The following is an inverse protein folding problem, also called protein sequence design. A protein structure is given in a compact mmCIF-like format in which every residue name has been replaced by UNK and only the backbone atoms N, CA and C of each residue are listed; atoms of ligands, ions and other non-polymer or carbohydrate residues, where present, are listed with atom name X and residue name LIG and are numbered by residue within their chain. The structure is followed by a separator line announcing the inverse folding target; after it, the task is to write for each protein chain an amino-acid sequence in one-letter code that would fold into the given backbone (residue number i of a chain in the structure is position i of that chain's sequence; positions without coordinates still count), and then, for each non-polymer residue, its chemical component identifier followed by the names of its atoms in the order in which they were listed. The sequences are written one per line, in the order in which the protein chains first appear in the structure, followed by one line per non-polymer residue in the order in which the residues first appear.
data_IF_950581321822
#
_entry.id   IF_950581321822
#
_cell.length_a   1.000
_cell.length_b   1.000
_cell.length_c   1.000
_cell.angle_alpha   90.00
_cell.angle_beta   90.00
_cell.angle_gamma   90.00
#
_symmetry.space_group_name_H-M   'P 1'
#
loop_
_entity.id
_entity.type
_entity.pdbx_description
1 polymer ?
#
# COMPACT_ATOMS: atom_id res chain seq x y z
N UNK A 1 7.20 4.82 27.18
CA UNK A 1 7.50 3.43 26.42
C UNK A 1 7.59 3.24 24.57
N UNK A 2 7.82 2.05 23.80
CA UNK A 2 8.27 2.13 22.77
C UNK A 2 6.37 1.27 22.52
N UNK A 3 5.96 1.29 21.32
CA UNK A 3 5.07 0.83 20.72
C UNK A 3 5.22 -0.57 20.25
N UNK A 4 4.86 -1.93 21.23
CA UNK A 4 5.45 -3.12 20.82
C UNK A 4 4.38 -3.67 19.87
N UNK A 5 5.25 -3.81 18.23
CA UNK A 5 4.22 -4.02 17.13
C UNK A 5 4.67 -5.51 16.66
N UNK A 6 3.43 -6.37 16.45
CA UNK A 6 3.66 -7.80 15.93
C UNK A 6 3.36 -7.71 14.34
N UNK A 7 4.08 -8.24 13.51
CA UNK A 7 3.35 -8.61 12.36
C UNK A 7 2.99 -9.89 11.79
N UNK A 8 1.97 -9.95 11.70
CA UNK A 8 1.17 -11.68 11.23
C UNK A 8 1.10 -11.92 9.75
N UNK A 9 2.06 -12.23 9.00
CA UNK A 9 2.19 -12.31 7.91
C UNK A 9 3.50 -11.39 7.25
N UNK A 10 4.51 -12.20 7.32
CA UNK A 10 5.92 -12.25 6.59
C UNK A 10 6.08 -11.94 5.38
N UNK A 11 4.86 -11.65 4.60
CA UNK A 11 4.96 -11.69 3.01
C UNK A 11 5.88 -10.48 2.20
N UNK A 12 5.29 -10.06 0.97
CA UNK A 12 5.88 -9.20 0.50
C UNK A 12 5.52 -7.36 1.35
N UNK A 13 4.27 -7.57 1.77
CA UNK A 13 3.92 -6.48 2.49
C UNK A 13 4.68 -6.17 3.91
N UNK A 14 4.05 -7.35 4.72
CA UNK A 14 4.95 -7.82 6.10
C UNK A 14 6.30 -7.36 6.52
N UNK A 15 7.08 -7.61 5.22
CA UNK A 15 8.90 -7.44 5.34
C UNK A 15 8.98 -6.31 4.97
N UNK A 16 8.17 -5.32 4.35
CA UNK A 16 8.13 -3.78 4.76
C UNK A 16 7.74 -3.01 5.36
N UNK A 17 6.89 -3.49 6.33
CA UNK A 17 5.67 -2.82 7.47
C UNK A 17 7.04 -3.23 8.31
N UNK A 18 7.69 -4.61 8.47
CA UNK A 18 8.34 -5.02 9.71
C UNK A 18 9.72 -4.11 9.41
N UNK A 19 10.43 -3.76 8.08
CA UNK A 19 11.21 -2.90 7.80
C UNK A 19 11.03 -1.83 8.49
N UNK A 20 9.82 -0.94 8.36
CA UNK A 20 9.58 0.46 8.70
C UNK A 20 9.62 0.74 10.00
N UNK A 21 8.46 -0.46 10.70
CA UNK A 21 8.58 -0.40 12.19
C UNK A 21 10.25 -0.48 13.25
N UNK A 22 10.98 -1.44 12.63
CA UNK A 22 12.45 -1.34 13.21
C UNK A 22 13.43 -0.29 12.78
N UNK A 23 12.82 0.67 12.13
CA UNK A 23 13.93 1.63 12.00
C UNK A 23 12.83 3.29 12.91
N UNK A 24 11.71 2.68 13.47
CA UNK A 24 11.12 3.86 14.43
C UNK A 24 11.41 3.84 15.85
N UNK A 25 12.40 5.03 16.20
CA UNK A 25 12.78 5.28 17.84
C UNK A 25 11.54 5.06 18.99
N UNK A 26 10.18 4.85 18.47
CA UNK A 26 9.26 5.03 18.84
C UNK A 26 8.22 3.44 19.18
N UNK A 27 9.10 2.29 18.56
CA UNK A 27 8.28 1.23 18.11
C UNK A 27 9.27 0.25 18.34
N UNK A 28 8.87 -1.08 18.91
CA UNK A 28 9.64 -2.19 19.23
C UNK A 28 9.18 -3.13 18.10
N UNK A 29 9.85 -3.82 17.55
CA UNK A 29 9.27 -5.06 16.61
C UNK A 29 9.33 -5.84 17.54
N UNK A 30 8.40 -6.44 17.99
CA UNK A 30 8.09 -7.95 18.59
C UNK A 30 8.43 -8.92 17.41
N UNK A 31 8.45 -9.33 16.92
CA UNK A 31 8.92 -10.21 15.91
C UNK A 31 7.63 -10.23 14.55
N UNK A 32 8.09 -11.37 13.72
CA UNK A 32 7.08 -11.96 12.08
C UNK A 32 6.84 -13.38 12.54
N UNK A 33 5.61 -13.30 11.93
CA UNK A 33 5.41 -14.28 11.31
C UNK A 33 5.13 -14.81 10.21
N UNK A 34 5.05 -16.78 9.98
CA UNK A 34 5.61 -17.31 8.95
C UNK A 34 5.13 -18.42 9.37
N UNK A 35 4.46 -19.53 7.92
CA UNK A 35 3.60 -20.65 7.75
C UNK A 35 4.84 -21.61 7.45
N UNK A 36 5.65 -21.08 7.07
CA UNK A 36 6.77 -22.09 6.29
C UNK A 36 8.12 -21.58 6.17
N UNK A 37 8.99 -22.24 6.63
CA UNK A 37 11.04 -21.65 6.32
C UNK A 37 11.49 -21.66 5.15
N UNK A 38 10.54 -20.50 4.52
CA UNK A 38 11.13 -19.96 2.82
C UNK A 38 12.21 -18.96 3.10
N UNK A 39 12.56 -18.09 1.85
CA UNK A 39 13.66 -17.73 1.29
C UNK A 39 13.08 -16.11 2.51
N UNK A 40 11.95 -16.07 2.88
CA UNK A 40 11.79 -14.77 3.30
C UNK A 40 12.05 -15.08 4.83
N UNK A 41 11.40 -16.19 5.63
CA UNK A 41 12.26 -16.52 6.49
C UNK A 41 13.77 -16.28 7.02
N UNK A 42 14.30 -17.02 6.40
CA UNK A 42 15.85 -16.80 6.27
C UNK A 42 15.88 -15.20 6.45
N UNK A 43 15.48 -14.29 5.58
CA UNK A 43 15.93 -12.90 5.29
C UNK A 43 15.79 -12.56 6.51
N UNK A 44 14.38 -12.75 7.48
CA UNK A 44 14.23 -12.07 9.03
C UNK A 44 15.16 -12.73 9.78
N UNK A 45 15.20 -13.85 10.18
CA UNK A 45 16.36 -14.42 10.60
C UNK A 45 17.87 -13.50 10.20
N UNK A 46 18.21 -12.95 8.73
CA UNK A 46 19.40 -12.72 9.05
C UNK A 46 19.70 -11.03 9.30
N UNK A 47 18.28 -11.00 9.49
CA UNK A 47 18.15 -9.00 10.32
C UNK A 47 18.06 -9.25 11.61
N UNK A 48 17.90 -10.59 12.44
CA UNK A 48 18.05 -10.26 13.92
C UNK A 48 16.06 -10.25 14.03
N UNK A 49 15.60 -10.12 13.47
CA UNK A 49 14.17 -10.28 13.31
C UNK A 49 13.75 -11.20 14.26
N UNK A 50 13.02 -11.53 15.52
CA UNK A 50 12.30 -13.16 15.86
C UNK A 50 11.24 -13.46 15.33
N UNK A 51 11.66 -14.99 14.61
CA UNK A 51 10.49 -15.25 13.99
C UNK A 51 9.90 -15.95 14.34
N UNK A 52 8.43 -16.05 14.54
CA UNK A 52 7.47 -17.30 14.98
C UNK A 52 6.68 -17.64 13.58
N UNK A 53 6.30 -19.09 14.30
CA UNK A 53 5.58 -19.80 13.52
C UNK A 53 4.22 -19.54 13.61
N UNK A 54 3.46 -19.92 12.51
CA UNK A 54 1.89 -19.68 12.45
C UNK A 54 1.03 -20.66 13.06
N UNK A 55 1.42 -21.69 13.59
CA UNK A 55 1.06 -23.04 14.65
C UNK A 55 1.82 -23.57 15.30
N UNK A 56 1.29 -24.59 15.99
CA UNK A 56 2.87 -25.50 16.78
C UNK A 56 2.96 -26.10 16.03
N UNK A 57 1.98 -27.02 14.86
CA UNK A 57 2.44 -27.88 14.45
C UNK A 57 3.79 -27.77 13.21
N UNK A 58 3.93 -26.48 13.00
CA UNK A 58 4.67 -25.63 12.54
C UNK A 58 6.35 -25.82 12.47
N UNK A 59 6.43 -25.63 13.72
CA UNK A 59 7.41 -25.43 14.67
C UNK A 59 8.64 -26.27 14.29
N UNK A 60 8.61 -27.65 14.24
CA UNK A 60 9.18 -28.75 13.62
C UNK A 60 9.80 -28.89 11.87
N UNK A 61 9.15 -28.33 10.91
CA UNK A 61 9.26 -27.76 9.42
C UNK A 61 10.26 -26.29 9.87
N UNK A 62 10.76 -25.53 10.83
CA UNK A 62 11.62 -24.36 10.94
C UNK A 62 12.92 -24.61 11.07
N UNK A 63 12.81 -25.65 12.35
CA UNK A 63 14.19 -26.75 13.74
C UNK A 63 14.77 -27.32 11.68
N UNK A 64 13.98 -27.96 11.33
CA UNK A 64 14.31 -29.16 9.94
C UNK A 64 15.34 -28.07 8.83
N UNK A 65 14.86 -26.94 8.61
CA UNK A 65 15.47 -25.57 7.95
C UNK A 65 16.40 -25.09 8.86
N UNK A 66 17.16 -25.41 9.77
CA UNK A 66 17.81 -24.80 10.84
C UNK A 66 17.64 -23.36 11.53
N UNK A 67 15.85 -22.97 11.28
CA UNK A 67 15.51 -21.58 11.90
C UNK A 67 15.14 -21.80 13.09
N UNK A 68 15.39 -21.38 13.93
CA UNK A 68 15.00 -21.12 15.37
C UNK A 68 13.43 -20.17 15.21
N UNK A 69 12.27 -20.73 15.81
CA UNK A 69 11.74 -19.81 15.98
C UNK A 69 11.31 -19.66 17.71
N UNK A 70 10.99 -18.51 18.66
CA UNK A 70 10.66 -17.90 19.55
C UNK A 70 9.50 -18.78 19.76
N UNK A 71 9.03 -19.01 19.27
CA UNK A 71 7.30 -19.49 19.73
C UNK A 71 6.39 -19.69 18.46
N UNK A 72 4.60 -19.51 18.95
CA UNK A 72 3.83 -19.22 17.80
C UNK A 72 3.56 -17.98 17.51
N UNK A 73 2.81 -17.87 16.15
CA UNK A 73 2.23 -16.08 16.59
C UNK A 73 1.48 -16.26 17.72
N UNK A 74 0.28 -16.97 18.45
CA UNK A 74 -0.46 -16.30 19.72
C UNK A 74 0.51 -15.51 20.78
N UNK A 75 1.93 -16.70 20.33
CA UNK A 75 3.24 -16.53 21.65
C UNK A 75 3.33 -14.99 21.56
N UNK A 76 3.46 -14.23 20.41
CA UNK A 76 4.19 -13.27 19.85
C UNK A 76 2.77 -11.97 20.01
N UNK A 77 1.41 -12.24 20.31
CA UNK A 77 0.67 -11.26 19.80
C UNK A 77 0.60 -11.45 21.60
N UNK A 78 0.41 -12.19 22.90
CA UNK A 78 0.91 -12.06 23.82
C UNK A 78 1.72 -10.85 24.33
N UNK A 79 3.00 -10.41 23.38
CA UNK A 79 4.06 -9.87 23.83
C UNK A 79 3.71 -7.98 23.12
N UNK A 80 2.52 -8.08 22.60
CA UNK A 80 2.39 -6.85 21.49
C UNK A 80 1.16 -5.94 21.97
N UNK A 81 1.62 -4.63 21.63
CA UNK A 81 0.52 -3.83 21.88
C UNK A 81 -0.57 -3.97 21.02
N UNK A 82 0.08 -3.76 19.59
CA UNK A 82 -1.11 -3.58 17.89
C UNK A 82 0.01 -4.73 17.44
N UNK A 83 -0.61 -5.85 16.39
CA UNK A 83 -0.81 -6.44 15.28
C UNK A 83 -0.68 -5.77 13.97
N UNK A 84 0.23 -5.57 13.37
CA UNK A 84 -0.23 -5.42 11.46
C UNK A 84 -0.45 -6.96 10.62
N UNK A 85 -1.49 -6.87 10.66
CA UNK A 85 -2.21 -8.13 9.89
C UNK A 85 -2.00 -8.42 8.08
N UNK A 86 -1.03 -8.47 7.54
CA UNK A 86 -0.35 -8.58 5.91
C UNK A 86 -0.69 -10.09 5.89
N UNK A 87 -1.04 -11.06 6.65
CA UNK A 87 -1.87 -12.17 5.83
C UNK A 87 -2.59 -12.27 4.71
N UNK A 88 -3.04 -13.22 3.84
CA UNK A 88 -4.01 -13.11 2.25
C UNK A 88 -5.15 -12.52 2.28
N UNK A 89 -5.81 -12.20 1.52
CA UNK A 89 -6.91 -11.11 1.21
C UNK A 89 -7.92 -12.52 1.64
N UNK A 90 -8.97 -12.05 3.19
CA UNK A 90 -10.05 -12.88 3.84
C UNK A 90 -9.64 -13.47 5.14
N UNK A 91 -8.12 -14.05 5.00
CA UNK A 91 -7.58 -14.08 6.22
C UNK A 91 -7.37 -12.54 7.71
N UNK A 92 -7.33 -12.28 7.50
CA UNK A 92 -7.45 -10.53 8.30
C UNK A 92 -8.69 -10.70 9.16
N UNK A 93 -9.60 -10.19 8.38
CA UNK A 93 -11.18 -10.65 8.75
C UNK A 93 -11.68 -11.64 9.76
N UNK A 94 -10.88 -13.18 9.33
CA UNK A 94 -10.73 -14.06 9.94
C UNK A 94 -10.15 -14.11 11.05
N UNK A 95 -8.57 -13.31 11.18
CA UNK A 95 -8.29 -13.38 12.31
C UNK A 95 -8.69 -12.32 13.55
N UNK A 96 -9.16 -11.10 12.80
CA UNK A 96 -9.87 -10.37 13.76
C UNK A 96 -10.97 -11.01 14.86
N UNK A 97 -11.61 -11.42 14.01
CA UNK A 97 -12.95 -12.48 15.38
C UNK A 97 -12.62 -13.51 16.19
N UNK A 98 -11.81 -14.16 15.47
CA UNK A 98 -11.49 -15.44 15.87
C UNK A 98 -10.35 -15.35 16.69
N UNK A 99 -9.40 -14.28 16.91
CA UNK A 99 -8.04 -13.66 17.79
C UNK A 99 -7.90 -12.34 18.30
N UNK A 100 -7.79 -12.02 17.74
CA UNK A 100 -7.98 -9.89 17.85
C UNK A 100 -8.75 -9.49 18.63
N UNK A 101 -9.82 -9.62 18.81
CA UNK A 101 -11.13 -9.14 19.33
C UNK A 101 -11.03 -10.13 20.83
N UNK A 102 -10.72 -11.28 20.94
CA UNK A 102 -10.72 -12.03 22.14
C UNK A 102 -9.27 -11.39 22.91
N UNK A 103 -8.84 -11.27 22.34
CA UNK A 103 -7.26 -10.94 22.63
C UNK A 103 -7.43 -9.46 23.21
N UNK A 104 -7.78 -9.24 22.74
CA UNK A 104 -8.34 -7.48 22.88
C UNK A 104 -6.84 -6.54 22.33
N UNK A 105 -6.69 -7.16 21.38
CA UNK A 105 -5.13 -6.29 20.79
C UNK A 105 -5.52 -5.97 19.54
N UNK A 106 -4.86 -4.77 19.37
CA UNK A 106 -5.62 -3.74 18.55
C UNK A 106 -5.07 -3.87 16.89
N UNK A 107 -6.02 -3.66 15.66
CA UNK A 107 -5.01 -4.48 14.38
C UNK A 107 -4.84 -3.54 13.73
N UNK A 108 -4.25 -3.53 12.42
CA UNK A 108 -3.75 -3.05 11.48
C UNK A 108 -4.11 -3.74 10.22
N UNK A 109 -4.88 -4.02 9.37
CA UNK A 109 -4.67 -4.37 8.17
C UNK A 109 -4.14 -3.86 6.88
N UNK A 110 -3.76 -4.68 6.09
CA UNK A 110 -2.42 -4.94 4.96
C UNK A 110 -2.98 -5.46 4.07
N UNK A 111 -3.80 -6.51 4.58
CA UNK A 111 -4.05 -8.10 3.21
C UNK A 111 -4.74 -8.05 2.35
N UNK A 112 -5.89 -6.68 2.50
CA UNK A 112 -6.71 -6.05 1.18
C UNK A 112 -7.96 -6.49 1.85
N UNK A 113 -8.25 -6.56 2.95
CA UNK A 113 -9.54 -6.31 3.75
C UNK A 113 -10.39 -5.23 3.23
N UNK A 114 -11.77 -5.66 2.88
CA UNK A 114 -13.21 -4.93 2.47
C UNK A 114 -13.05 -3.90 4.01
N UNK A 115 -14.06 -2.66 3.40
CA UNK A 115 -13.68 -1.85 4.27
C UNK A 115 -15.32 -2.50 5.48
N UNK A 116 -16.47 -3.04 4.90
CA UNK A 116 -17.25 -3.51 5.94
C UNK A 116 -16.77 -4.54 6.88
N UNK A 117 -15.77 -5.76 6.54
CA UNK A 117 -15.36 -6.73 7.59
C UNK A 117 -14.56 -5.84 8.42
N UNK A 118 -14.11 -4.69 8.65
CA UNK A 118 -13.03 -4.20 9.38
C UNK A 118 -13.93 -3.08 9.92
N UNK A 119 -14.59 -2.05 9.53
CA UNK A 119 -15.45 -0.64 10.07
C UNK A 119 -14.79 0.50 9.52
N UNK A 120 -13.34 0.17 9.39
CA UNK A 120 -12.66 1.62 9.45
C UNK A 120 -11.28 1.91 7.91
N UNK A 121 -11.42 2.36 6.85
CA UNK A 121 -10.22 2.69 6.15
C UNK A 121 -9.72 3.78 6.73
N UNK A 122 -8.42 3.38 6.31
CA UNK A 122 -7.28 4.79 6.58
C UNK A 122 -6.93 5.32 5.50
N UNK A 123 -6.12 6.37 5.24
CA UNK A 123 -4.81 7.44 4.49
C UNK A 123 -4.43 8.43 5.03
N UNK A 124 -3.42 8.63 5.49
CA UNK A 124 -2.93 9.53 6.31
C UNK A 124 -2.76 10.91 6.19
N UNK A 125 -3.13 10.68 4.67
CA UNK A 125 -3.10 12.57 3.81
C UNK A 125 -4.91 13.22 4.37
N UNK A 126 -5.90 11.90 4.20
CA UNK A 126 -6.78 12.21 3.53
C UNK A 126 -7.87 12.07 5.24
N UNK A 127 -7.62 11.22 6.22
CA UNK A 127 -8.59 10.79 7.15
C UNK A 127 -7.76 10.41 8.65
N UNK A 128 -6.55 11.08 8.87
CA UNK A 128 -5.66 10.45 9.92
C UNK A 128 -6.96 10.88 11.29
N UNK A 129 -7.02 12.03 11.72
CA UNK A 129 -7.65 12.35 12.58
C UNK A 129 -8.90 11.32 13.24
N UNK A 130 -10.04 11.12 11.92
CA UNK A 130 -10.95 10.00 12.35
C UNK A 130 -10.67 8.85 12.21
N UNK A 131 -9.56 8.40 11.98
CA UNK A 131 -9.17 7.16 12.50
C UNK A 131 -8.71 7.23 13.86
N UNK A 132 -7.96 7.75 14.39
CA UNK A 132 -7.49 7.99 16.01
C UNK A 132 -7.76 7.73 17.08
N UNK A 133 -7.38 6.10 17.66
CA UNK A 133 -8.08 5.71 19.17
C UNK A 133 -8.90 4.62 18.33
N UNK A 134 -9.00 3.95 16.94
CA UNK A 134 -9.57 3.24 16.63
C UNK A 134 -9.06 1.65 17.08
N UNK A 135 -9.59 1.01 17.37
CA UNK A 135 -8.73 -0.26 17.96
C UNK A 135 -8.73 -1.27 16.44
N UNK A 136 -9.21 -1.34 15.49
CA UNK A 136 -9.07 -1.70 14.44
C UNK A 136 -9.24 -0.80 12.89
N UNK A 137 -8.29 -1.44 12.29
CA UNK A 137 -8.45 -0.15 10.85
C UNK A 137 -7.52 -0.59 9.43
N UNK A 138 -8.00 -0.72 8.24
CA UNK A 138 -7.55 -1.70 6.98
C UNK A 138 -6.81 -0.36 6.57
N UNK A 139 -5.73 -0.19 6.49
CA UNK A 139 -4.92 -0.03 5.14
C UNK A 139 -5.48 0.08 3.68
N UNK A 140 -5.68 1.08 2.75
CA UNK A 140 -6.38 1.08 1.69
C UNK A 140 -5.28 0.72 0.25
N UNK A 141 -5.88 -0.35 -0.60
CA UNK A 141 -5.13 -0.30 -1.58
C UNK A 141 -4.02 0.17 -2.07
N UNK A 142 -2.93 -0.14 -2.74
CA UNK A 142 -1.63 0.60 -3.53
C UNK A 142 -2.70 1.59 -3.83
N UNK A 143 -3.42 1.29 -5.04
CA UNK A 143 -4.09 2.45 -5.84
C UNK A 143 -4.81 2.92 -5.50
N UNK A 144 -5.76 3.05 -4.11
CA UNK A 144 -6.60 3.68 -3.52
C UNK A 144 -5.37 4.97 -2.78
N UNK A 145 -4.28 3.80 -2.37
CA UNK A 145 -3.45 4.85 -1.33
C UNK A 145 -2.87 5.77 -2.66
N UNK A 146 -2.47 5.50 -3.58
CA UNK A 146 -1.80 6.37 -4.84
C UNK A 146 -3.17 7.59 -5.14
N UNK A 147 -3.99 7.34 -5.20
CA UNK A 147 -5.32 8.34 -5.89
C UNK A 147 -5.89 9.12 -4.67
N UNK A 148 -5.26 8.92 -3.35
CA UNK A 148 -6.06 9.64 -2.08
C UNK A 148 -4.81 10.32 -1.82
N UNK A 149 -3.55 10.02 -2.07
CA UNK A 149 -2.31 11.10 -1.90
C UNK A 149 -1.80 12.17 -2.88
N UNK A 150 -2.46 11.80 -3.98
CA UNK A 150 -1.99 12.92 -5.21
C UNK A 150 -3.68 13.71 -5.21
N UNK A 151 -4.64 13.49 -5.15
CA UNK A 151 -6.18 13.89 -5.06
C UNK A 151 -6.22 14.91 -3.91
N UNK A 152 -5.71 14.32 -2.64
CA UNK A 152 -5.78 15.35 -1.67
C UNK A 152 -5.28 16.48 -1.65
N UNK A 153 -3.84 16.44 -2.47
CA UNK A 153 -3.14 17.67 -2.81
C UNK A 153 -3.89 18.15 -3.92
N UNK A 154 -4.57 18.00 -5.13
CA UNK A 154 -5.35 19.08 -5.75
C UNK A 154 -6.46 19.10 -5.07
N UNK A 155 -7.19 19.01 -4.39
CA UNK A 155 -8.33 19.13 -3.18
C UNK A 155 -8.28 20.03 -2.17
N UNK A 156 -6.51 20.33 -1.72
CA UNK A 156 -6.50 21.44 -0.60
C UNK A 156 -6.22 22.64 -1.86
N UNK A 157 -6.01 22.20 -2.59
CA UNK A 157 -5.85 23.77 -3.34
C UNK A 157 -7.03 24.50 -4.49
N UNK A 158 -7.61 23.47 -5.07
CA UNK A 158 -8.86 23.95 -5.58
C UNK A 158 -10.13 23.24 -5.68
N UNK A 159 -9.96 22.30 -4.95
CA UNK A 159 -11.50 21.25 -3.86
C UNK A 159 -11.92 20.59 -5.57
N UNK A 160 -12.02 19.23 -5.03
CA UNK A 160 -12.67 18.30 -6.54
C UNK A 160 -14.25 18.26 -6.26
N UNK A 161 -14.69 19.04 -7.31
CA UNK A 161 -15.57 18.48 -8.22
C UNK A 161 -16.13 17.31 -8.72
N UNK A 162 -15.24 16.76 -9.19
CA UNK A 162 -15.17 15.39 -10.13
C UNK A 162 -14.26 14.98 -10.15
N UNK A 163 -13.99 13.76 -10.17
CA UNK A 163 -12.47 13.09 -10.89
C UNK A 163 -12.87 11.98 -11.48
N UNK A 164 -12.29 11.83 -12.67
CA UNK A 164 -12.49 10.63 -13.19
C UNK A 164 -10.64 10.14 -13.53
N UNK A 165 -10.79 8.43 -13.86
CA UNK A 165 -9.13 7.91 -13.36
C UNK A 165 -9.61 6.60 -14.34
N UNK A 166 -8.22 6.45 -15.07
CA UNK A 166 -7.63 5.48 -16.01
C UNK A 166 -6.65 4.70 -15.08
N UNK A 167 -6.86 3.20 -14.46
CA UNK A 167 -6.11 2.68 -14.06
C UNK A 167 -5.35 1.66 -14.79
N UNK A 168 -4.11 1.50 -15.49
CA UNK A 168 -3.38 0.81 -16.49
C UNK A 168 -2.69 -0.02 -15.09
N UNK A 169 -2.95 -1.31 -14.81
CA UNK A 169 -2.47 -2.20 -13.60
C UNK A 169 -1.67 -3.32 -14.77
N UNK A 170 -0.58 -3.22 -13.58
CA UNK A 170 0.60 -4.37 -13.80
C UNK A 170 -0.27 -5.68 -13.76
N UNK A 171 -0.27 -6.57 -15.01
CA UNK A 171 -0.80 -7.85 -14.40
C UNK A 171 -0.80 -9.14 -13.32
N UNK A 172 0.60 -8.48 -12.90
CA UNK A 172 0.82 -9.69 -11.55
C UNK A 172 1.97 -9.20 -10.64
N UNK A 173 2.40 -9.73 -9.39
CA UNK A 173 3.44 -9.57 -8.83
C UNK A 173 4.63 -10.10 -9.35
N UNK A 174 6.32 -9.96 -9.45
CA UNK A 174 7.26 -10.52 -9.88
C UNK A 174 7.30 -11.76 -9.62
N UNK A 175 6.68 -12.13 -8.41
CA UNK A 175 6.99 -13.48 -8.28
C UNK A 175 5.36 -14.43 -8.87
N UNK A 176 4.62 -13.64 -9.06
CA UNK A 176 3.33 -14.33 -9.25
C UNK A 176 3.60 -15.04 -10.74
N UNK A 177 4.30 -15.65 -11.21
CA UNK A 177 4.79 -15.20 -12.75
C UNK A 177 3.52 -16.29 -13.91
N UNK A 178 3.08 -16.68 -12.93
CA UNK A 178 1.80 -17.11 -13.63
C UNK A 178 0.12 -17.06 -13.97
N UNK A 179 0.51 -15.48 -13.35
CA UNK A 179 -0.71 -14.53 -13.55
C UNK A 179 -0.69 -13.56 -13.99
N UNK A 180 -1.56 -13.03 -14.51
CA UNK A 180 -1.90 -11.76 -15.62
C UNK A 180 -2.04 -11.95 -17.05
N UNK A 181 -2.27 -11.20 -17.60
CA UNK A 181 -2.45 -11.21 -19.20
C UNK A 181 -0.76 -11.31 -19.70
N UNK A 182 -0.76 -12.39 -20.82
CA UNK A 182 0.55 -12.17 -22.07
C UNK A 182 -0.24 -11.93 -23.31
N UNK A 183 0.51 -10.87 -23.43
CA UNK A 183 -0.23 -10.24 -25.03
C UNK A 183 -1.30 -9.81 -25.05
N UNK A 184 -2.08 -9.40 -24.36
CA UNK A 184 -3.48 -9.03 -24.17
C UNK A 184 -3.57 -7.54 -23.05
N UNK A 185 -4.66 -6.74 -23.10
CA UNK A 185 -5.00 -5.87 -22.11
C UNK A 185 -6.76 -6.77 -22.02
N UNK A 186 -6.63 -6.80 -20.35
CA UNK A 186 -7.92 -7.06 -20.20
C UNK A 186 -8.34 -6.25 -19.10
N UNK A 187 -9.94 -5.63 -19.66
CA UNK A 187 -10.79 -5.06 -18.61
C UNK A 187 -10.92 -5.63 -17.31
N UNK A 188 -10.56 -4.70 -15.82
CA UNK A 188 -10.46 -5.21 -14.89
C UNK A 188 -11.52 -4.54 -13.54
N UNK A 189 -12.09 -4.95 -13.29
CA UNK A 189 -13.41 -5.29 -14.41
C UNK A 189 -14.06 -4.64 -15.51
N UNK A 190 -14.47 -5.17 -16.59
CA UNK A 190 -15.54 -4.74 -17.79
C UNK A 190 -16.47 -3.69 -17.45
N UNK A 191 -16.73 -3.71 -16.13
CA UNK A 191 -17.67 -3.22 -16.09
C UNK A 191 -17.08 -1.55 -14.85
N UNK A 192 -18.17 -0.33 -15.50
CA UNK A 192 -17.62 0.89 -15.00
C UNK A 192 -19.15 1.51 -13.49
N UNK A 193 -18.10 2.12 -12.39
CA UNK A 193 -16.72 1.99 -12.43
C UNK A 193 -16.21 0.99 -11.93
N UNK A 194 -15.27 0.97 -11.91
CA UNK A 194 -13.81 -0.37 -10.60
C UNK A 194 -14.37 -0.21 -9.28
N UNK A 195 -14.00 -1.26 -8.68
CA UNK A 195 -13.81 -1.61 -7.42
C UNK A 195 -12.74 -0.12 -6.92
N UNK A 196 -11.85 0.49 -7.35
CA UNK A 196 -11.03 1.47 -6.81
C UNK A 196 -11.38 2.78 -6.57
N UNK A 197 -12.48 3.71 -7.29
CA UNK A 197 -13.65 4.43 -7.14
C UNK A 197 -14.22 4.48 -5.47
N UNK A 198 -15.09 2.99 -5.85
CA UNK A 198 -15.66 3.37 -4.32
C UNK A 198 -14.70 3.17 -2.99
N UNK A 199 -13.55 2.16 -3.72
CA UNK A 199 -12.90 2.27 -2.50
C UNK A 199 -12.37 3.08 -1.65
N UNK A 200 -11.80 4.37 -2.61
CA UNK A 200 -11.10 5.65 -2.01
C UNK A 200 -12.52 6.52 -1.53
N UNK A 201 -13.90 6.41 -1.64
CA UNK A 201 -14.99 7.45 -1.15
C UNK A 201 -15.32 6.44 0.41
N UNK A 202 -14.31 4.97 0.75
CA UNK A 202 -14.64 4.82 2.37
C UNK A 202 -13.18 5.40 3.01
N UNK A 203 -12.83 6.19 2.32
CA UNK A 203 -11.45 7.18 3.23
C UNK A 203 -12.26 8.85 2.64
N UNK A 204 -12.73 8.85 1.49
CA UNK A 204 -12.83 10.57 0.85
C UNK A 204 -14.44 10.19 0.79
N UNK A 205 -15.95 10.24 1.83
CA UNK A 205 -16.99 9.95 0.93
C UNK A 205 -17.22 11.34 -0.16
N UNK A 206 -16.93 12.33 0.50
CA UNK A 206 -17.34 13.66 -0.49
C UNK A 206 -16.77 13.69 -1.63
N UNK A 207 -15.54 12.97 -2.06
CA UNK A 207 -15.17 12.86 -3.58
C UNK A 207 -16.51 11.92 -5.01
N UNK A 208 -17.00 13.03 -5.38
CA UNK A 208 -17.60 12.42 -7.17
C UNK A 208 -16.50 11.81 -7.77
N UNK A 209 -15.70 10.77 -7.30
CA UNK A 209 -15.06 10.02 -8.30
C UNK A 209 -15.27 8.63 -8.90
N UNK A 210 -14.96 8.18 -10.23
CA UNK A 210 -15.00 7.23 -11.14
C UNK A 210 -14.24 6.42 -11.44
N UNK A 211 -14.15 5.11 -11.38
CA UNK A 211 -12.59 4.96 -12.42
C UNK A 211 -12.78 3.35 -13.61
N UNK A 212 -11.79 3.32 -13.85
CA UNK A 212 -11.63 2.14 -15.10
C UNK A 212 -10.67 1.80 -14.87
N UNK A 213 -10.50 0.59 -14.81
CA UNK A 213 -9.42 -0.29 -14.68
C UNK A 213 -8.85 -1.67 -16.21
N UNK A 214 -7.46 -1.32 -16.54
CA UNK A 214 -7.36 -2.37 -17.11
C UNK A 214 -5.91 -3.20 -16.78
N UNK A 215 -5.20 -4.25 -16.86
CA UNK A 215 -4.35 -5.25 -16.61
C UNK A 215 -3.65 -5.20 -17.52
N UNK A 216 -1.99 -4.70 -18.10
CA UNK A 216 -1.26 -4.71 -18.90
C UNK A 216 -0.23 -5.99 -18.86
N UNK A 217 0.85 -6.49 -19.42
CA UNK A 217 1.57 -7.37 -19.68
C UNK A 217 2.99 -6.77 -18.45
N UNK A 218 2.84 -6.49 -17.60
CA UNK A 218 4.39 -5.85 -16.97
C UNK A 218 4.05 -6.17 -15.41
N UNK A 219 5.25 -6.07 -14.98
CA UNK A 219 5.29 -6.20 -13.24
C UNK A 219 5.74 -5.35 -12.78
N UNK A 220 5.63 -3.88 -13.61
CA UNK A 220 6.24 -2.89 -13.24
C UNK A 220 5.80 -1.73 -13.03
N UNK A 221 4.92 -1.35 -11.39
CA UNK A 221 4.69 -0.48 -11.30
C UNK A 221 2.57 -0.25 -12.11
N UNK A 222 2.19 0.39 -11.69
CA UNK A 222 0.85 0.62 -12.17
C UNK A 222 1.06 2.09 -12.41
N UNK A 223 0.05 2.40 -13.82
CA UNK A 223 0.21 3.83 -13.83
C UNK A 223 -1.44 4.63 -13.82
N UNK A 224 -1.86 5.38 -13.55
CA UNK A 224 -3.21 5.78 -13.45
C UNK A 224 -2.87 7.34 -14.46
N UNK A 225 -4.20 7.66 -14.72
CA UNK A 225 -4.12 8.59 -15.45
C UNK A 225 -5.51 9.74 -15.27
N UNK A 226 -5.30 10.78 -14.46
CA UNK A 226 -6.31 11.28 -13.55
C UNK A 226 -6.49 12.64 -14.59
N UNK A 227 -7.60 13.04 -14.65
CA UNK A 227 -8.68 13.96 -14.53
C UNK A 227 -9.89 14.35 -13.79
N UNK A 228 -9.41 15.70 -13.49
CA UNK A 228 -10.22 16.29 -12.53
C UNK A 228 -10.95 17.61 -12.63
N UNK A 229 -12.47 17.78 -12.64
CA UNK A 229 -12.96 19.03 -12.71
C UNK A 229 -12.76 19.41 -11.27
N UNK A 230 -12.09 21.00 -10.98
CA UNK A 230 -12.26 21.40 -9.87
C UNK A 230 -12.96 22.56 -9.08
N UNK A 231 -13.23 22.88 -8.13
CA UNK A 231 -13.86 24.25 -8.14
C UNK A 231 -13.90 25.33 -8.13
N UNK A 232 -12.46 25.61 -7.88
CA UNK A 232 -12.10 26.78 -7.89
C UNK A 232 -10.96 26.81 -8.61
N UNK A 233 -10.92 27.95 -9.10
CA UNK A 233 -9.72 28.42 -10.17
C UNK A 233 -8.34 27.79 -9.80
N UNK A 234 -7.66 27.36 -10.69
CA UNK A 234 -6.33 26.74 -10.03
C UNK A 234 -5.14 26.78 -11.23
N UNK A 235 -3.48 27.83 -11.25
CA UNK A 235 -3.02 27.64 -11.99
C UNK A 235 -2.18 26.47 -12.03
N UNK A 236 -1.02 25.80 -13.01
CA UNK A 236 -0.75 24.44 -12.79
C UNK A 236 0.53 25.06 -12.19
N UNK A 237 1.18 26.18 -12.26
CA UNK A 237 2.31 26.37 -10.93
C UNK A 237 2.02 25.98 -9.72
N UNK A 238 0.55 26.15 -8.99
CA UNK A 238 -0.20 26.19 -8.07
C UNK A 238 -0.05 24.74 -7.21
N UNK A 239 -0.93 23.63 -8.60
CA UNK A 239 -0.90 22.30 -8.45
C UNK A 239 0.50 21.23 -8.06
N UNK A 240 1.43 22.26 -9.01
CA UNK A 240 3.04 21.59 -8.97
C UNK A 240 3.54 22.33 -7.98
N UNK A 241 3.31 23.26 -7.00
CA UNK A 241 3.78 23.46 -5.75
C UNK A 241 3.32 22.90 -4.43
N UNK A 242 2.40 22.57 -4.89
CA UNK A 242 1.41 21.79 -3.83
C UNK A 242 2.19 20.32 -4.27
N UNK A 243 2.20 19.62 -5.39
CA UNK A 243 2.35 18.32 -5.52
C UNK A 243 4.22 18.22 -4.65
N UNK A 244 5.43 19.08 -4.94
CA UNK A 244 6.15 19.31 -4.12
C UNK A 244 6.38 19.79 -2.73
N UNK A 245 5.26 20.35 -1.74
CA UNK A 245 5.30 20.37 -0.92
C UNK A 245 5.13 18.91 -0.39
N UNK A 246 4.33 17.71 -0.89
CA UNK A 246 3.84 16.45 -0.25
C UNK A 246 5.23 15.69 -0.34
N UNK A 247 5.47 14.72 1.20
CA UNK A 247 6.77 14.16 1.38
C UNK A 247 6.41 13.10 0.71
N UNK A 248 5.20 12.37 0.22
CA UNK A 248 4.94 11.01 -0.67
C UNK A 248 4.27 10.94 -1.77
N UNK A 249 4.73 12.41 -2.65
CA UNK A 249 4.24 12.93 -4.19
C UNK A 249 6.41 13.01 -4.40
N UNK A 250 6.69 12.40 -5.50
CA UNK A 250 7.48 12.78 -6.53
C UNK A 250 7.63 13.11 -7.86
N UNK A 251 7.95 14.64 -8.09
CA UNK A 251 7.88 14.77 -9.47
C UNK A 251 8.97 14.04 -10.25
N UNK A 252 8.72 13.60 -11.55
CA UNK A 252 9.81 13.34 -12.38
C UNK A 252 9.28 13.66 -13.50
N UNK A 253 10.56 14.08 -14.71
CA UNK A 253 10.44 13.82 -15.86
C UNK A 253 11.01 13.39 -17.22
N UNK A 254 10.11 12.94 -18.18
CA UNK A 254 10.81 12.09 -19.51
C UNK A 254 11.46 12.62 -19.99
N UNK A 255 12.07 14.13 -19.76
CA UNK A 255 12.82 15.06 -20.42
C UNK A 255 14.31 14.28 -19.45
N UNK A 256 14.17 13.81 -18.57
CA UNK A 256 15.23 13.68 -17.60
C UNK A 256 15.73 12.05 -17.60
N UNK A 257 14.94 11.44 -18.39
CA UNK A 257 15.20 9.80 -18.64
C UNK A 257 14.21 9.06 -17.73
N UNK A 258 13.10 9.73 -16.63
CA UNK A 258 12.32 9.23 -16.54
C UNK A 258 11.00 8.85 -17.07
N UNK A 259 11.42 8.49 -18.56
CA UNK A 259 9.42 8.51 -19.15
C UNK A 259 9.13 7.36 -19.43
N UNK A 260 9.34 6.56 -18.29
CA UNK A 260 8.27 4.90 -18.19
C UNK A 260 8.70 4.24 -16.36
N UNK A 261 7.67 3.41 -16.12
CA UNK A 261 7.77 3.07 -14.72
C UNK A 261 8.69 2.22 -14.85
N UNK A 262 9.56 1.20 -16.13
CA UNK A 262 10.68 0.70 -15.43
C UNK A 262 12.23 1.63 -15.16
N UNK A 263 12.14 2.94 -15.93
CA UNK A 263 13.30 3.91 -15.82
C UNK A 263 13.55 4.42 -13.84
N UNK A 264 11.58 4.78 -13.77
CA UNK A 264 11.46 4.89 -12.02
C UNK A 264 12.02 4.28 -11.52
N UNK A 265 11.81 2.32 -11.98
CA UNK A 265 12.52 1.29 -11.03
C UNK A 265 13.83 1.35 -11.07
N UNK A 266 13.98 1.93 -11.99
CA UNK A 266 15.46 1.81 -12.15
C UNK A 266 16.25 3.06 -11.29
N UNK A 267 15.70 4.45 -11.15
CA UNK A 267 15.95 4.95 -9.74
C UNK A 267 16.15 4.77 -8.63
N UNK A 268 14.84 3.95 -8.59
CA UNK A 268 14.80 3.37 -7.38
C UNK A 268 15.77 2.40 -6.74
N UNK A 269 16.65 1.79 -7.58
CA UNK A 269 18.23 0.60 -7.57
C UNK A 269 19.16 2.09 -7.26
N UNK A 270 19.09 2.80 -8.17
CA UNK A 270 20.50 3.97 -8.41
C UNK A 270 20.36 4.96 -6.68
N UNK A 271 19.52 5.01 -6.27
CA UNK A 271 19.05 5.43 -5.18
C UNK A 271 19.33 4.25 -3.70
N UNK A 272 19.84 2.90 -4.20
CA UNK A 272 19.97 2.36 -3.14
C UNK A 272 18.90 2.05 -2.26
N UNK A 273 17.35 2.04 -2.58
CA UNK A 273 16.20 1.46 -1.52
C UNK A 273 15.93 -0.13 -1.72
N UNK A 274 15.90 -0.56 -0.63
CA UNK A 274 15.54 -2.05 -0.42
C UNK A 274 14.50 -2.46 -1.67
N UNK A 275 15.13 -3.45 -1.97
CA UNK A 275 13.90 -4.18 -3.13
C UNK A 275 13.98 -3.49 -4.36
N UNK A 276 14.28 -2.26 -4.57
CA UNK A 276 13.92 -1.00 -5.69
C UNK A 276 12.43 -0.38 -5.23
N UNK A 277 12.60 -0.55 -3.69
CA UNK A 277 11.08 0.31 -3.58
C UNK A 277 11.14 1.64 -4.01
N UNK A 278 9.89 2.67 -4.44
CA UNK A 278 9.73 3.46 -4.59
C UNK A 278 8.42 4.01 -3.30
N UNK A 279 8.82 4.77 -2.28
CA UNK A 279 8.43 5.37 -1.10
C UNK A 279 6.66 6.10 -1.38
N UNK A 280 7.15 7.44 -2.67
CA UNK A 280 6.40 8.10 -2.71
C UNK A 280 5.68 8.30 -4.72
N UNK A 281 4.68 8.36 -4.76
CA UNK A 281 4.23 8.35 -5.45
C UNK A 281 4.83 9.43 -6.88
N UNK A 282 5.47 8.69 -7.89
CA UNK A 282 5.75 9.22 -9.29
C UNK A 282 4.88 9.74 -10.14
N UNK A 283 5.00 11.32 -10.04
CA UNK A 283 3.87 11.80 -11.15
C UNK A 283 4.65 12.89 -12.03
N UNK A 284 4.29 12.85 -13.55
CA UNK A 284 5.37 12.96 -14.55
C UNK A 284 4.73 14.66 -14.64
N UNK A 285 5.81 15.33 -14.49
CA UNK A 285 5.88 17.14 -13.96
C UNK A 285 5.26 17.36 -15.70
N UNK A 286 5.55 16.73 -16.31
CA UNK A 286 5.23 17.37 -18.11
C UNK A 286 3.65 17.21 -18.44
N UNK A 287 3.43 15.74 -17.72
CA UNK A 287 1.73 15.55 -17.67
C UNK A 287 0.75 16.77 -16.91
N UNK A 288 1.34 17.27 -15.51
CA UNK A 288 0.60 18.40 -15.31
C UNK A 288 0.25 19.76 -15.93
N UNK A 289 -1.25 19.22 -16.18
CA UNK A 289 -1.81 20.76 -17.25
C UNK A 289 -3.22 20.96 -16.48
N UNK A 290 -3.20 22.33 -16.52
CA UNK A 290 -4.64 23.29 -15.89
C UNK A 290 -5.21 23.94 -17.34
N UNK A 291 -6.42 22.96 -17.69
CA UNK A 291 -7.30 23.70 -19.46
C UNK A 291 -8.72 23.71 -18.72
N UNK A 292 -8.69 25.34 -18.68
CA UNK A 292 -10.13 25.87 -17.72
C UNK A 292 -10.15 25.49 -16.31
N UNK A 293 -10.85 24.65 -16.26
CA UNK A 293 -11.45 23.56 -14.48
C UNK A 293 -10.93 22.25 -14.38
N UNK A 294 -10.50 22.22 -15.40
CA UNK A 294 -9.63 20.51 -15.26
C UNK A 294 -8.27 20.85 -15.02
N UNK A 295 -7.90 19.68 -14.07
CA UNK A 295 -6.60 19.55 -13.92
C UNK A 295 -6.25 18.16 -14.55
N UNK A 296 -5.14 17.52 -14.98
CA UNK A 296 -4.70 16.30 -16.02
C UNK A 296 -3.14 16.03 -15.03
N UNK A 297 -3.07 14.49 -14.74
CA UNK A 297 -1.62 14.46 -14.89
C UNK A 297 -1.10 12.88 -14.77
N UNK A 298 -0.20 12.60 -14.86
CA UNK A 298 -0.31 11.04 -14.91
C UNK A 298 0.90 10.87 -13.88
N UNK A 299 0.61 9.37 -13.29
CA UNK A 299 1.12 9.23 -12.25
C UNK A 299 1.79 7.72 -12.11
N UNK A 300 3.15 7.07 -11.59
CA UNK A 300 3.34 5.80 -11.46
C UNK A 300 3.21 5.29 -9.73
N UNK A 301 2.44 4.21 -9.52
CA UNK A 301 2.39 3.93 -8.12
C UNK A 301 2.92 2.15 -7.88
N UNK A 302 3.97 2.16 -7.17
CA UNK A 302 4.69 1.05 -6.95
C UNK A 302 3.93 0.18 -5.85
N UNK A 303 3.36 -0.97 -6.73
CA UNK A 303 2.09 -1.34 -5.50
C UNK A 303 2.78 -2.23 -4.00
N UNK A 304 3.74 -2.23 -4.06
CA UNK A 304 4.50 -3.17 -2.70
C UNK A 304 4.87 -1.97 -1.72
N UNK A 305 4.96 -0.98 -2.01
CA UNK A 305 5.91 0.06 -1.19
C UNK A 305 5.15 1.26 -1.03
N UNK A 306 3.72 1.32 -2.06
CA UNK A 306 2.72 2.27 -1.60
C UNK A 306 1.27 2.09 -0.46
N UNK A 307 1.77 1.25 0.33
CA UNK A 307 0.67 0.69 0.86
C UNK A 307 1.16 1.19 2.78
#
# INVERSE_FOLDING_TARGET
MAVKVAINGYGNIGKRVADAVAKQDDMELVGVAKTRPNFEAFIAAQKGYRLYASEEDKIAAFDAAGLEVAGTTMDMLGEADVVVDATPEGMGAQNLEAIYKKLGIKAIFEGGEKHDAIGASFNAYCNYQETIGKDYVRVVSCNTTGLCRSLSAVDSVAGIKKARVVLVRRGGDPVQIKKGPINAIVPNPPTVPSHHGPDVNTVMPKWNIATIAVLVPTTLMHQHNIMIEVENDVSREDVLKEFYSRKRLMLVRAGDGLGSTAEIIELSRDLGRPRYDLWEIAIWEESVNVVDKEVFYMQGVHQEADI
#
